data_IF_419675049159
#
_entry.id   IF_419675049159
#
_cell.length_a   1.000
_cell.length_b   1.000
_cell.length_c   1.000
_cell.angle_alpha   90.00
_cell.angle_beta   90.00
_cell.angle_gamma   90.00
#
_symmetry.space_group_name_H-M   'P 1'
#
loop_
_entity.id
_entity.type
_entity.pdbx_description
1 polymer ?
#
# COMPACT_ATOMS: atom_id res chain seq x y z
N UNK A 1 -25.96 15.03 -22.86
CA UNK A 1 -26.19 13.29 -22.47
C UNK A 1 -25.40 13.50 -20.98
N UNK A 2 -25.64 13.45 -19.96
CA UNK A 2 -24.98 13.84 -18.38
C UNK A 2 -24.82 12.03 -17.81
N UNK A 3 -23.98 12.27 -17.28
CA UNK A 3 -23.45 10.73 -16.94
C UNK A 3 -23.55 10.79 -15.38
N UNK A 4 -24.79 10.86 -15.15
CA UNK A 4 -25.44 11.44 -13.66
C UNK A 4 -26.15 10.61 -12.73
N UNK A 5 -26.07 9.11 -12.88
CA UNK A 5 -27.02 8.17 -12.71
C UNK A 5 -26.34 6.71 -12.42
N UNK A 6 -25.11 6.30 -12.61
CA UNK A 6 -24.68 4.95 -12.11
C UNK A 6 -23.82 5.03 -10.77
N UNK A 7 -24.54 4.73 -9.85
CA UNK A 7 -23.91 4.42 -8.57
C UNK A 7 -22.42 3.23 -8.89
N UNK A 8 -21.69 4.16 -9.37
CA UNK A 8 -20.09 3.44 -9.40
C UNK A 8 -19.18 3.03 -7.65
N UNK A 9 -20.04 2.13 -7.38
CA UNK A 9 -18.96 1.65 -6.30
C UNK A 9 -17.82 1.29 -6.02
N UNK A 10 -16.86 1.65 -5.48
CA UNK A 10 -15.31 1.51 -6.07
C UNK A 10 -15.51 0.07 -5.01
N UNK A 11 -14.57 -0.47 -6.11
CA UNK A 11 -14.66 -2.07 -6.23
C UNK A 11 -13.04 -2.24 -5.62
N UNK A 12 -12.70 -2.18 -4.25
CA UNK A 12 -11.12 -2.31 -4.55
C UNK A 12 -10.69 -4.20 -5.31
N UNK A 13 -10.05 -4.25 -5.96
CA UNK A 13 -9.35 -5.48 -6.04
C UNK A 13 -8.52 -6.17 -5.62
N UNK A 14 -8.86 -6.96 -4.78
CA UNK A 14 -7.89 -7.35 -3.51
C UNK A 14 -8.47 -8.92 -2.92
N UNK A 15 -7.08 -9.76 -2.35
CA UNK A 15 -8.05 -10.61 -1.62
C UNK A 15 -8.84 -10.30 -0.03
N UNK A 16 -9.84 -10.89 0.20
CA UNK A 16 -10.31 -10.58 1.46
C UNK A 16 -9.81 -10.85 2.46
N UNK A 17 -9.99 -9.91 3.69
CA UNK A 17 -8.69 -9.58 4.83
C UNK A 17 -8.99 -11.25 5.59
N UNK A 18 -10.19 -11.83 5.32
CA UNK A 18 -10.61 -13.11 5.72
C UNK A 18 -9.44 -14.00 5.33
N UNK A 19 -9.11 -13.97 3.98
CA UNK A 19 -8.18 -15.00 3.34
C UNK A 19 -6.71 -14.74 3.46
N UNK A 20 -6.51 -13.13 3.33
CA UNK A 20 -4.86 -12.96 3.37
C UNK A 20 -4.15 -13.29 4.87
N UNK A 21 -5.06 -12.82 6.05
CA UNK A 21 -4.76 -12.76 7.53
C UNK A 21 -4.38 -14.22 7.92
N UNK A 22 -4.40 -15.63 7.46
CA UNK A 22 -4.76 -16.54 8.03
C UNK A 22 -3.39 -17.02 7.34
N UNK A 23 -2.84 -16.61 5.82
CA UNK A 23 -1.42 -17.05 5.49
C UNK A 23 -0.82 -16.01 5.68
N UNK A 24 -0.21 -14.98 6.12
CA UNK A 24 0.56 -13.80 6.37
C UNK A 24 0.69 -14.56 8.01
N UNK A 25 -0.32 -14.92 8.70
CA UNK A 25 0.15 -15.43 10.24
C UNK A 25 0.85 -16.85 10.14
N UNK A 26 0.91 -17.38 9.14
CA UNK A 26 1.77 -18.96 8.70
C UNK A 26 3.48 -18.38 8.63
N UNK A 27 3.45 -17.07 8.24
CA UNK A 27 5.11 -16.60 8.22
C UNK A 27 5.84 -16.64 9.35
N UNK A 28 7.11 -16.83 9.32
CA UNK A 28 8.04 -16.38 10.30
C UNK A 28 7.96 -15.05 10.21
N UNK A 29 7.87 -13.95 11.68
CA UNK A 29 7.92 -13.24 11.82
C UNK A 29 9.19 -12.08 10.37
N UNK A 30 8.84 -11.17 9.91
CA UNK A 30 9.86 -10.25 9.34
C UNK A 30 10.44 -9.19 10.03
N UNK A 31 11.91 -9.14 8.99
CA UNK A 31 12.78 -8.22 10.14
C UNK A 31 12.07 -7.13 9.07
N UNK A 32 11.36 -6.36 7.93
CA UNK A 32 10.71 -5.33 7.06
C UNK A 32 9.74 -5.81 6.46
N UNK A 33 8.93 -5.13 5.87
CA UNK A 33 7.44 -5.37 5.44
C UNK A 33 7.77 -4.51 4.12
N UNK A 34 7.85 -4.85 3.13
CA UNK A 34 7.90 -3.77 2.04
C UNK A 34 6.73 -3.41 0.70
N UNK A 35 6.23 -2.48 1.32
CA UNK A 35 4.97 -2.21 0.03
C UNK A 35 5.49 -1.36 -0.57
N UNK A 36 4.71 -1.41 -1.96
CA UNK A 36 5.27 -1.19 -3.73
C UNK A 36 3.99 -0.63 -4.41
N UNK A 37 4.21 0.01 -4.92
CA UNK A 37 2.69 0.74 -5.77
C UNK A 37 3.32 1.21 -7.10
N UNK A 38 2.88 0.48 -8.30
CA UNK A 38 3.27 0.71 -9.74
C UNK A 38 1.95 1.74 -10.16
N UNK A 39 0.74 1.82 -9.65
CA UNK A 39 -0.22 2.55 -10.24
C UNK A 39 -0.58 3.69 -9.03
N UNK A 40 -0.62 4.80 -9.12
CA UNK A 40 -0.75 6.15 -7.74
C UNK A 40 -2.30 6.01 -7.49
N UNK A 41 -3.07 5.69 -8.50
CA UNK A 41 -4.45 5.86 -7.75
C UNK A 41 -5.10 4.76 -7.30
N UNK A 42 -4.29 3.48 -6.97
CA UNK A 42 -4.33 2.56 -5.91
C UNK A 42 -3.92 2.71 -4.71
N UNK A 43 -3.50 3.93 -4.51
CA UNK A 43 -2.99 4.05 -3.17
C UNK A 43 -3.89 3.71 -1.62
N UNK A 44 -5.21 3.57 -1.90
CA UNK A 44 -6.31 3.11 -0.78
C UNK A 44 -5.95 1.23 -0.62
N UNK A 45 -5.36 0.84 -1.21
CA UNK A 45 -4.59 -0.64 -1.79
C UNK A 45 -3.40 -0.79 -1.01
N UNK A 46 -2.50 0.43 -1.31
CA UNK A 46 -0.96 0.38 -0.24
C UNK A 46 -1.66 0.72 1.09
N UNK A 47 -2.25 1.18 1.27
CA UNK A 47 -2.58 1.97 2.49
C UNK A 47 -3.11 0.68 3.63
N UNK A 48 -4.23 0.11 2.97
CA UNK A 48 -4.72 -1.59 3.44
C UNK A 48 -3.65 -2.43 3.81
N UNK A 49 -2.88 -2.87 2.75
CA UNK A 49 -1.38 -3.42 2.96
C UNK A 49 -0.29 -3.00 4.10
N UNK A 50 -0.48 -1.82 4.23
CA UNK A 50 0.41 -1.63 5.35
C UNK A 50 -0.03 -1.70 6.70
N UNK A 51 -1.77 -1.16 6.77
CA UNK A 51 -2.42 -1.64 7.98
C UNK A 51 -2.39 -3.12 8.07
N UNK A 52 -2.39 -4.08 6.90
CA UNK A 52 -2.23 -5.38 7.58
C UNK A 52 -1.31 -5.70 7.63
N UNK A 53 -0.01 -5.22 7.48
CA UNK A 53 1.23 -5.76 7.58
C UNK A 53 1.40 -5.19 8.96
N UNK A 54 1.09 -4.13 9.42
CA UNK A 54 1.44 -3.61 11.36
C UNK A 54 0.33 -4.43 11.86
N UNK A 55 -0.84 -5.16 11.26
CA UNK A 55 -1.75 -5.84 12.57
C UNK A 55 -1.05 -7.55 12.18
N UNK A 56 -0.71 -7.95 11.27
CA UNK A 56 0.24 -9.31 11.22
C UNK A 56 1.11 -9.47 11.75
N UNK A 57 2.21 -8.53 11.76
CA UNK A 57 3.76 -8.24 12.49
C UNK A 57 3.64 -7.07 13.29
N UNK A 58 3.16 -7.17 14.21
CA UNK A 58 3.20 -5.56 15.30
C UNK A 58 5.25 -5.70 15.71
N UNK A 59 5.28 -4.06 15.57
CA UNK A 59 6.89 -3.78 15.24
C UNK A 59 8.19 -4.02 14.18
N UNK A 60 7.40 -4.70 13.08
CA UNK A 60 8.11 -4.51 11.83
C UNK A 60 8.04 -3.31 11.27
N UNK A 61 9.07 -2.93 10.64
CA UNK A 61 9.21 -1.27 9.93
C UNK A 61 8.28 -1.69 8.62
N UNK A 62 7.38 -0.80 8.52
CA UNK A 62 6.50 -1.09 7.18
C UNK A 62 7.52 -0.06 5.62
N UNK A 63 8.34 -0.63 4.59
CA UNK A 63 8.89 0.40 3.80
C UNK A 63 7.89 0.70 2.85
N UNK A 64 7.94 1.67 2.29
CA UNK A 64 6.90 2.45 0.67
C UNK A 64 7.54 2.98 0.01
N UNK A 65 7.49 1.61 -1.41
CA UNK A 65 8.06 2.33 -2.59
C UNK A 65 7.27 2.35 -3.71
N UNK A 66 8.52 2.62 -5.05
CA UNK A 66 7.34 2.10 -6.35
C UNK A 66 7.04 3.71 -6.96
N UNK A 67 6.51 3.80 -8.06
CA UNK A 67 5.78 5.11 -8.91
C UNK A 67 4.68 5.79 -7.74
N UNK A 68 3.94 5.33 -7.34
CA UNK A 68 3.26 6.26 -5.79
C UNK A 68 3.91 6.56 -5.01
N UNK A 69 5.10 6.09 -4.48
CA UNK A 69 6.22 6.49 -3.40
C UNK A 69 6.91 8.29 -4.32
N UNK A 70 7.57 7.27 -5.37
CA UNK A 70 7.97 8.38 -5.92
C UNK A 70 7.13 9.38 -6.68
N UNK A 71 6.49 9.54 -7.33
CA UNK A 71 5.19 10.32 -8.19
C UNK A 71 4.55 11.63 -7.20
N UNK A 72 4.31 10.97 -5.45
CA UNK A 72 3.45 11.50 -4.73
C UNK A 72 4.06 11.63 -3.05
N UNK A 73 5.25 11.61 -3.59
CA UNK A 73 6.30 11.32 -2.02
C UNK A 73 5.46 12.38 -0.67
N UNK A 74 5.01 12.98 -0.83
CA UNK A 74 3.99 14.16 0.17
C UNK A 74 3.04 13.45 0.68
N UNK A 75 2.22 13.30 -0.48
CA UNK A 75 0.49 12.50 -0.09
C UNK A 75 1.09 10.98 0.47
N UNK A 76 2.05 10.25 0.14
CA UNK A 76 2.20 8.87 0.60
C UNK A 76 2.51 9.00 2.20
N UNK A 77 3.70 9.79 1.86
CA UNK A 77 3.83 10.20 3.57
C UNK A 77 3.01 11.00 4.75
N UNK A 78 1.79 11.55 4.00
CA UNK A 78 0.56 11.84 5.17
C UNK A 78 -0.46 10.88 5.07
N UNK A 79 -0.55 10.50 4.03
CA UNK A 79 -2.11 9.35 3.80
C UNK A 79 -1.83 7.96 4.20
N UNK A 80 -0.56 7.57 3.94
CA UNK A 80 0.01 5.85 4.41
C UNK A 80 0.86 5.68 5.48
N UNK A 81 1.82 7.27 5.98
CA UNK A 81 2.43 6.97 7.01
C UNK A 81 3.48 6.00 7.30
N UNK A 82 4.32 4.89 6.24
CA UNK A 82 5.45 3.99 6.33
C UNK A 82 6.26 5.06 7.55
N UNK A 83 6.78 3.34 7.79
CA UNK A 83 8.27 3.85 8.82
C UNK A 83 9.42 4.52 7.93
N UNK A 84 9.71 4.23 6.59
CA UNK A 84 10.37 4.51 6.09
C UNK A 84 9.83 4.79 4.34
N UNK A 85 9.94 5.83 3.49
CA UNK A 85 9.66 6.36 2.20
C UNK A 85 10.59 5.71 1.29
N UNK A 86 10.83 5.53 0.12
CA UNK A 86 11.87 4.94 -0.70
C UNK A 86 11.42 5.86 -1.79
N UNK A 87 11.72 7.28 -2.63
CA UNK A 87 11.56 7.75 -3.92
C UNK A 87 12.38 6.77 -4.52
N UNK A 88 12.03 6.42 -6.07
CA UNK A 88 12.59 6.23 -6.78
C UNK A 88 13.45 7.54 -7.45
N UNK A 89 15.07 6.81 -7.95
CA UNK A 89 15.40 8.21 -8.25
C UNK A 89 15.41 7.92 -9.96
N UNK A 90 15.08 8.92 -10.40
CA UNK A 90 15.45 9.11 -11.71
C UNK A 90 16.60 8.56 -12.20
N UNK A 91 17.02 8.05 -13.25
CA UNK A 91 18.15 7.03 -13.60
C UNK A 91 19.37 8.23 -13.85
N UNK A 92 20.02 9.34 -13.32
CA UNK A 92 20.74 10.38 -13.78
C UNK A 92 22.52 10.10 -13.67
N UNK A 93 22.84 8.81 -14.45
CA UNK A 93 24.08 8.79 -13.95
C UNK A 93 24.66 9.66 -14.63
#
# INVERSE_FOLDING_TARGET
MTLSKIPLKFKPFGLPKETIIPELKKLSRPDAALVTSVMTYWYPGVKEAVELARLVFPGVPVILGGNYATLYLRHAAEAIAPDFLFQGSDNTY
#
